data_IF_534131806847
#
_entry.id   IF_534131806847
#
_cell.length_a   1.000
_cell.length_b   1.000
_cell.length_c   1.000
_cell.angle_alpha   90.00
_cell.angle_beta   90.00
_cell.angle_gamma   90.00
#
_symmetry.space_group_name_H-M   'P 1'
#
loop_
_entity.id
_entity.type
_entity.pdbx_description
1 polymer ?
#
# COMPACT_ATOMS: atom_id res chain seq x y z
N UNK A 1 -12.19 9.15 -1.15
CA UNK A 1 -11.40 7.85 -1.30
C UNK A 1 -12.83 6.56 -1.53
N UNK A 2 -13.96 6.50 -0.73
CA UNK A 2 -14.62 5.63 -1.07
C UNK A 2 -15.55 5.92 -2.45
N UNK A 3 -15.50 7.14 -3.40
CA UNK A 3 -16.17 7.25 -4.26
C UNK A 3 -15.13 6.84 -5.55
N UNK A 4 -13.36 7.14 -5.51
CA UNK A 4 -12.82 6.92 -6.16
C UNK A 4 -12.51 5.48 -6.25
N UNK A 5 -13.12 4.24 -5.46
CA UNK A 5 -12.93 3.40 -5.54
C UNK A 5 -14.02 2.55 -6.58
N UNK A 6 -15.63 2.90 -6.02
CA UNK A 6 -16.41 2.52 -6.95
C UNK A 6 -16.08 3.34 -8.07
N UNK A 7 -15.53 4.39 -8.68
CA UNK A 7 -15.27 4.81 -10.03
C UNK A 7 -13.97 3.55 -10.75
N UNK A 8 -13.03 3.58 -9.76
CA UNK A 8 -11.57 2.40 -10.16
C UNK A 8 -12.42 0.70 -10.54
N UNK A 9 -13.54 1.02 -9.89
CA UNK A 9 -14.27 -0.92 -10.27
C UNK A 9 -15.02 -1.30 -11.35
N UNK A 10 -15.78 0.46 -11.69
CA UNK A 10 -16.63 0.61 -12.84
C UNK A 10 -15.89 0.46 -13.83
N UNK A 11 -14.59 1.09 -13.94
CA UNK A 11 -13.67 1.09 -15.25
C UNK A 11 -13.09 0.08 -15.51
N UNK A 12 -13.17 -0.98 -14.37
CA UNK A 12 -12.46 -2.23 -14.33
C UNK A 12 -10.83 -1.91 -14.12
N UNK A 13 -10.37 -0.92 -13.57
CA UNK A 13 -9.03 -0.88 -13.11
C UNK A 13 -8.12 -0.38 -11.78
N UNK A 14 -7.08 -1.10 -11.87
CA UNK A 14 -6.78 -0.33 -10.40
C UNK A 14 -6.60 0.84 -10.00
N UNK A 15 -6.65 1.06 -8.52
CA UNK A 15 -6.13 2.34 -8.01
C UNK A 15 -4.98 2.95 -8.54
N UNK A 16 -3.75 2.26 -8.61
CA UNK A 16 -2.84 2.26 -9.20
C UNK A 16 -2.91 2.47 -10.87
N UNK A 17 -3.59 2.48 -11.75
CA UNK A 17 -3.66 2.39 -13.09
C UNK A 17 -4.69 3.47 -13.14
N UNK A 18 -5.03 4.13 -12.82
CA UNK A 18 -6.33 5.56 -12.61
C UNK A 18 -4.93 7.14 -13.02
N UNK A 19 -5.37 7.55 -13.44
CA UNK A 19 -4.81 8.79 -14.15
C UNK A 19 -4.62 10.31 -12.68
N UNK A 20 -3.69 10.90 -12.63
CA UNK A 20 -4.27 11.84 -11.97
C UNK A 20 -5.15 12.85 -12.29
N UNK A 21 -5.39 13.56 -13.42
CA UNK A 21 -6.81 14.45 -13.51
C UNK A 21 -7.89 13.22 -13.26
N UNK A 22 -7.91 11.95 -13.47
CA UNK A 22 -9.11 11.28 -12.85
C UNK A 22 -9.12 11.11 -11.02
N UNK A 23 -8.01 11.20 -10.18
CA UNK A 23 -7.93 11.33 -9.03
C UNK A 23 -8.33 12.70 -8.75
N UNK A 24 -7.77 13.87 -9.34
CA UNK A 24 -8.07 15.29 -9.30
C UNK A 24 -9.93 15.37 -9.14
N UNK A 25 -10.20 15.06 -10.50
CA UNK A 25 -12.20 14.83 -9.74
C UNK A 25 -12.41 14.60 -8.57
N UNK A 26 -11.81 13.85 -7.60
CA UNK A 26 -12.30 13.62 -6.30
C UNK A 26 -11.41 14.04 -5.27
N UNK A 27 -10.06 14.46 -5.60
CA UNK A 27 -9.63 15.30 -5.18
C UNK A 27 -8.28 15.90 -5.00
N UNK A 28 -8.61 17.36 -5.16
CA UNK A 28 -7.17 18.22 -5.96
C UNK A 28 -6.09 17.81 -5.36
N UNK A 29 -6.07 17.77 -3.86
CA UNK A 29 -4.69 17.46 -2.87
C UNK A 29 -3.58 16.47 -3.90
N UNK A 30 -4.25 15.25 -4.39
CA UNK A 30 -3.77 14.27 -5.10
C UNK A 30 -2.49 14.58 -6.61
N UNK A 31 -1.21 14.23 -5.62
CA UNK A 31 -0.14 14.48 -6.63
C UNK A 31 0.51 12.97 -7.53
N UNK A 32 1.22 13.21 -8.09
CA UNK A 32 2.58 12.12 -8.48
C UNK A 32 2.49 10.89 -7.03
N UNK A 33 2.87 11.94 -6.02
CA UNK A 33 2.94 10.51 -4.89
C UNK A 33 2.00 9.44 -4.53
N UNK A 34 0.92 9.81 -5.53
CA UNK A 34 -0.15 8.43 -4.70
C UNK A 34 0.04 7.15 -5.75
N UNK A 35 0.75 7.03 -6.40
CA UNK A 35 1.73 5.83 -7.10
C UNK A 35 2.33 5.10 -6.41
N UNK A 36 3.56 5.96 -5.95
CA UNK A 36 4.51 5.55 -4.97
C UNK A 36 3.47 4.95 -3.65
N UNK A 37 2.88 5.41 -3.13
CA UNK A 37 1.69 5.12 -1.42
C UNK A 37 1.03 3.91 -2.16
N UNK A 38 0.56 4.00 -3.86
CA UNK A 38 -0.23 2.33 -3.73
C UNK A 38 0.29 1.72 -4.10
N UNK A 39 1.91 1.31 -4.42
CA UNK A 39 2.65 0.43 -4.69
C UNK A 39 2.48 -0.42 -3.83
N UNK A 40 2.56 -2.27 -4.13
CA UNK A 40 2.62 -3.14 -3.25
C UNK A 40 3.56 -3.02 -1.95
N UNK A 41 5.06 -2.45 -2.22
CA UNK A 41 6.05 -2.39 -1.75
C UNK A 41 6.02 -1.32 -0.76
N UNK A 42 5.17 -0.08 -0.53
CA UNK A 42 4.88 0.62 0.02
C UNK A 42 3.99 0.46 1.26
N UNK A 43 2.94 -0.54 0.61
CA UNK A 43 1.63 -0.98 1.66
C UNK A 43 2.56 -2.03 2.65
N UNK A 44 3.74 -2.82 2.23
CA UNK A 44 3.84 -3.44 2.64
C UNK A 44 4.93 -3.14 3.68
N UNK A 45 5.92 -2.19 3.22
CA UNK A 45 6.69 -1.07 4.21
C UNK A 45 5.94 -0.69 5.70
N UNK A 46 4.85 0.27 5.25
CA UNK A 46 4.26 0.87 5.98
C UNK A 46 3.64 -0.05 6.85
N UNK A 47 3.44 -1.40 7.29
CA UNK A 47 3.14 -2.48 7.92
C UNK A 47 4.20 -2.70 8.81
N UNK A 48 5.24 -1.61 9.45
CA UNK A 48 6.16 -1.93 9.99
C UNK A 48 5.57 -2.32 11.54
N UNK A 49 4.58 -2.12 12.27
CA UNK A 49 4.38 -2.27 13.76
C UNK A 49 4.60 -3.44 13.99
N UNK A 50 4.95 -3.62 15.40
CA UNK A 50 5.33 -4.79 15.70
C UNK A 50 4.28 -6.15 15.52
N UNK A 51 4.90 -7.36 14.76
CA UNK A 51 4.29 -8.31 14.52
C UNK A 51 3.53 -7.99 12.83
N UNK A 52 4.11 -6.37 12.47
CA UNK A 52 3.65 -6.71 11.18
C UNK A 52 4.40 -7.58 10.06
N UNK A 53 3.54 -7.17 8.62
CA UNK A 53 4.14 -8.33 7.82
C UNK A 53 5.30 -7.36 6.63
N UNK A 54 6.18 -6.52 7.22
CA UNK A 54 7.24 -5.80 6.20
C UNK A 54 8.29 -6.27 6.79
N UNK A 55 9.14 -6.60 5.13
CA UNK A 55 10.49 -7.43 5.16
C UNK A 55 11.25 -7.51 6.20
N UNK A 56 11.37 -6.15 7.29
CA UNK A 56 11.77 -6.24 8.19
C UNK A 56 11.70 -6.98 9.21
N UNK A 57 10.17 -6.78 9.60
CA UNK A 57 9.74 -7.31 10.61
C UNK A 57 9.96 -8.84 10.65
N UNK A 58 9.37 -9.42 9.37
CA UNK A 58 9.48 -10.79 8.66
C UNK A 58 10.81 -11.95 9.27
N UNK A 59 11.71 -11.07 8.69
CA UNK A 59 13.27 -11.08 9.16
C UNK A 59 13.66 -10.99 10.69
N UNK A 60 13.24 -10.29 11.26
CA UNK A 60 13.25 -10.53 13.22
C UNK A 60 12.27 -10.92 13.53
N UNK A 61 11.49 -11.77 12.74
CA UNK A 61 10.75 -12.90 13.45
C UNK A 61 11.17 -14.36 13.53
N UNK A 62 11.60 -13.96 11.82
CA UNK A 62 12.46 -15.67 11.85
C UNK A 62 13.71 -15.70 12.58
N UNK A 63 14.72 -14.46 12.96
CA UNK A 63 15.52 -14.38 13.40
C UNK A 63 15.30 -14.89 14.99
N UNK A 64 14.35 -14.22 15.07
CA UNK A 64 13.58 -14.68 17.01
C UNK A 64 13.36 -16.03 17.28
N UNK A 65 12.73 -16.65 16.12
CA UNK A 65 12.06 -17.76 16.27
C UNK A 65 13.34 -18.95 16.23
N UNK A 66 14.35 -19.04 15.18
CA UNK A 66 15.60 -19.31 15.28
C UNK A 66 15.77 -19.62 16.74
N UNK A 67 16.20 -18.59 17.26
CA UNK A 67 16.77 -18.64 18.46
C UNK A 67 16.25 -19.14 19.82
N UNK A 68 15.21 -18.99 19.55
CA UNK A 68 13.78 -19.62 20.82
C UNK A 68 13.51 -20.99 20.27
N UNK A 69 14.04 -21.69 18.89
CA UNK A 69 13.90 -22.82 18.92
C UNK A 69 15.53 -23.61 18.37
N UNK A 70 16.50 -22.96 18.92
CA UNK A 70 17.81 -23.80 19.26
C UNK A 70 18.48 -24.34 20.44
#
# INVERSE_FOLDING_TARGET
MGETVVYAIEKGKGLEDLTIPEFRQFSEVVGDDVYEILSLQSCLDKRCAKGGVSPLRVAEAIAEAKTRFA
#
